data_IF_016223035851
#
_entry.id   IF_016223035851
#
_cell.length_a   1.000
_cell.length_b   1.000
_cell.length_c   1.000
_cell.angle_alpha   90.00
_cell.angle_beta   90.00
_cell.angle_gamma   90.00
#
_symmetry.space_group_name_H-M   'P 1'
#
loop_
_entity.id
_entity.type
_entity.pdbx_description
1 polymer ?
#
# COMPACT_ATOMS: atom_id res chain seq x y z
N UNK A 1 -13.08 -11.42 -18.47
CA UNK A 1 -12.59 -10.28 -18.16
C UNK A 1 -11.68 -10.72 -17.01
N UNK A 2 -10.38 -10.20 -17.32
CA UNK A 2 -9.47 -9.99 -15.91
C UNK A 2 -9.91 -9.63 -14.55
N UNK A 3 -10.48 -9.86 -13.00
CA UNK A 3 -10.49 -9.36 -12.20
C UNK A 3 -9.04 -8.70 -11.83
N UNK A 4 -8.92 -7.67 -11.89
CA UNK A 4 -8.07 -6.33 -10.78
C UNK A 4 -8.12 -6.34 -9.99
N UNK A 5 -7.50 -6.64 -8.75
CA UNK A 5 -7.84 -6.67 -7.20
C UNK A 5 -7.23 -5.44 -6.76
N UNK A 6 -8.06 -4.18 -6.17
CA UNK A 6 -7.34 -3.11 -5.72
C UNK A 6 -7.58 -3.01 -4.24
N UNK A 7 -6.81 -2.80 -3.40
CA UNK A 7 -6.41 -2.56 -2.13
C UNK A 7 -6.56 -1.93 -1.81
N UNK A 8 -7.04 -0.87 -1.03
CA UNK A 8 -6.48 0.20 -0.07
C UNK A 8 -6.23 0.49 1.90
N UNK A 9 -5.16 0.61 1.63
CA UNK A 9 -4.80 0.58 3.42
C UNK A 9 -4.98 2.12 3.56
N UNK A 10 -5.51 1.77 5.30
CA UNK A 10 -5.83 2.80 5.87
C UNK A 10 -5.14 2.83 7.33
N UNK A 11 -4.49 4.16 7.79
CA UNK A 11 -3.70 3.83 8.77
C UNK A 11 -3.17 5.38 9.35
N UNK A 12 -2.58 5.53 10.38
CA UNK A 12 -1.87 6.50 10.73
C UNK A 12 -0.10 6.76 10.74
N UNK A 13 0.21 7.59 10.59
CA UNK A 13 1.59 7.98 10.21
C UNK A 13 2.75 6.97 11.89
N UNK A 14 3.19 6.47 11.33
CA UNK A 14 3.62 5.82 12.20
C UNK A 14 3.44 4.21 12.66
N UNK A 15 1.96 3.69 12.08
CA UNK A 15 1.46 2.84 12.20
C UNK A 15 1.64 1.67 11.12
N UNK A 16 2.65 1.90 10.00
CA UNK A 16 3.10 0.49 9.24
C UNK A 16 1.98 0.62 8.21
N UNK A 17 1.11 1.12 7.80
CA UNK A 17 0.63 1.20 6.66
C UNK A 17 1.42 1.20 5.35
N UNK A 18 1.68 2.25 4.92
CA UNK A 18 2.86 2.30 3.65
C UNK A 18 3.84 1.03 3.92
N UNK A 19 4.45 0.42 4.72
CA UNK A 19 5.06 -0.61 5.09
C UNK A 19 4.09 -1.91 4.51
N UNK A 20 2.71 -2.19 5.22
CA UNK A 20 2.29 -2.95 4.74
C UNK A 20 1.71 -2.70 3.34
N UNK A 21 1.99 -2.11 2.63
CA UNK A 21 1.33 -1.92 1.13
C UNK A 21 2.36 -2.10 0.47
N UNK A 22 3.59 -2.22 0.79
CA UNK A 22 4.98 -2.37 -0.10
C UNK A 22 5.77 -3.94 0.06
N UNK A 23 5.10 -4.24 1.21
CA UNK A 23 5.46 -5.66 1.21
C UNK A 23 4.72 -6.71 0.98
N UNK A 24 3.11 -6.30 0.46
CA UNK A 24 2.26 -7.08 -0.23
C UNK A 24 2.76 -6.32 -1.95
N UNK A 25 3.42 -5.76 -1.77
CA UNK A 25 3.75 -5.38 -3.42
C UNK A 25 5.00 -6.44 -3.57
N UNK A 26 6.12 -6.71 -2.69
CA UNK A 26 7.29 -7.01 -3.26
C UNK A 26 6.72 -8.92 -2.88
N UNK A 27 6.23 -9.39 -2.08
CA UNK A 27 5.69 -10.45 -2.16
C UNK A 27 4.66 -11.33 -3.07
N UNK A 28 4.03 -10.14 -3.54
CA UNK A 28 3.08 -10.32 -4.84
C UNK A 28 4.36 -10.53 -6.51
N UNK A 29 5.04 -9.54 -5.87
CA UNK A 29 5.93 -9.98 -7.25
C UNK A 29 7.03 -11.20 -7.26
N UNK A 30 7.39 -11.56 -5.88
CA UNK A 30 7.74 -12.52 -5.80
C UNK A 30 7.62 -13.94 -6.31
N UNK A 31 5.96 -13.60 -6.51
CA UNK A 31 5.09 -15.11 -6.24
C UNK A 31 4.86 -14.83 -7.92
N UNK A 32 5.56 -13.94 -9.39
CA UNK A 32 4.81 -14.05 -10.43
C UNK A 32 3.52 -13.20 -11.09
N UNK A 33 2.82 -12.22 -10.22
CA UNK A 33 2.06 -11.47 -10.44
C UNK A 33 2.42 -10.07 -10.64
N UNK A 34 1.75 -9.49 -11.65
CA UNK A 34 2.40 -8.14 -11.53
C UNK A 34 1.57 -6.82 -10.66
N UNK A 35 2.11 -6.14 -10.53
CA UNK A 35 1.72 -4.96 -8.98
C UNK A 35 2.07 -3.88 -8.92
N UNK A 36 1.11 -2.97 -8.72
CA UNK A 36 1.81 -1.41 -8.43
C UNK A 36 1.47 -1.19 -7.10
N UNK A 37 2.41 -0.43 -5.75
CA UNK A 37 2.00 0.13 -4.90
C UNK A 37 2.90 1.04 -4.73
N UNK A 38 1.67 2.09 -4.63
CA UNK A 38 2.05 3.53 -3.97
C UNK A 38 1.38 4.09 -2.70
N UNK A 39 2.31 4.18 -1.73
CA UNK A 39 1.70 5.36 -0.43
C UNK A 39 1.02 7.19 -1.27
N UNK A 40 -0.06 7.35 -0.10
CA UNK A 40 -0.77 8.81 -0.46
C UNK A 40 -0.52 9.26 0.94
N UNK A 41 0.53 10.20 0.95
CA UNK A 41 0.92 10.65 2.19
C UNK A 41 1.88 11.68 1.52
N UNK A 42 1.16 13.28 1.90
CA UNK A 42 2.20 14.87 1.97
C UNK A 42 3.30 14.85 3.43
N UNK A 43 3.28 16.15 4.08
CA UNK A 43 4.60 16.20 4.86
C UNK A 43 3.56 16.13 5.95
N UNK A 44 2.88 15.31 6.52
CA UNK A 44 1.91 14.70 7.37
C UNK A 44 3.03 14.38 8.47
N UNK A 45 3.13 14.27 10.06
CA UNK A 45 3.16 14.22 11.27
C UNK A 45 2.61 12.60 11.44
N UNK A 46 3.42 12.39 12.86
CA UNK A 46 3.43 11.15 13.01
C UNK A 46 1.81 11.11 13.82
N UNK A 47 1.27 10.13 13.84
CA UNK A 47 -0.58 9.92 13.74
C UNK A 47 -1.30 10.63 12.87
N UNK A 48 -0.54 11.16 12.15
CA UNK A 48 -1.57 11.90 10.90
C UNK A 48 -2.15 10.61 10.20
N UNK A 49 -3.75 11.22 9.20
CA UNK A 49 -4.24 9.80 8.71
C UNK A 49 -2.81 9.34 7.39
N UNK A 50 -3.13 8.23 6.95
CA UNK A 50 -2.38 7.93 5.94
C UNK A 50 -3.24 6.83 5.01
N UNK A 51 -2.92 6.76 3.84
CA UNK A 51 -3.63 5.77 2.74
C UNK A 51 -1.97 5.36 1.70
N UNK A 52 -1.89 3.68 1.31
CA UNK A 52 -1.33 3.14 0.81
C UNK A 52 -2.53 2.44 -0.24
N UNK A 53 -1.96 2.36 -1.52
CA UNK A 53 -2.85 1.55 -2.33
C UNK A 53 -1.78 0.71 -3.11
N UNK A 54 -2.63 -0.59 -3.85
CA UNK A 54 -2.05 -1.70 -4.53
C UNK A 54 -3.12 -1.90 -5.68
N UNK A 55 -2.93 -1.92 -6.91
CA UNK A 55 -3.43 -2.82 -7.88
C UNK A 55 -2.72 -3.79 -8.64
#
# INVERSE_FOLDING_TARGET
MTRLTEIRWHGRGGQGAKTAALLLGDALLGTGFYMQAFPEYGPERMGAPVKAYNR
#
